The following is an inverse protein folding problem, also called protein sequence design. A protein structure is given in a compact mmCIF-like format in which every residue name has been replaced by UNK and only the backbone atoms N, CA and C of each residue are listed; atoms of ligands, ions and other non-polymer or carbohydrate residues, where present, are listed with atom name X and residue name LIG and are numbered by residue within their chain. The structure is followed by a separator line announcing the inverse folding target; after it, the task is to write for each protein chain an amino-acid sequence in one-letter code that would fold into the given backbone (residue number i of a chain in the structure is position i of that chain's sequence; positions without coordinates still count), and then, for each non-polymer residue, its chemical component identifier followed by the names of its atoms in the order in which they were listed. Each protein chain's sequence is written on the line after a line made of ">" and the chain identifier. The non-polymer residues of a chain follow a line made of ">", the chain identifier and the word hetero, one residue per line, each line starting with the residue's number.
data_IF_960228423928
#
_entry.id   IF_960228423928
#
_cell.length_a   1.000
_cell.length_b   1.000
_cell.length_c   1.000
_cell.angle_alpha   90.00
_cell.angle_beta   90.00
_cell.angle_gamma   90.00
#
_symmetry.space_group_name_H-M   'P 1'
#
loop_
_entity.id
_entity.type
_entity.pdbx_description
1 polymer ?
#
# COMPACT_ATOMS: atom_id res chain seq x y z
N UNK A 1 -15.29 -13.03 13.71
CA UNK A 1 -14.07 -12.17 13.52
C UNK A 1 -13.94 -12.78 11.95
N UNK A 2 -13.58 -12.02 11.10
CA UNK A 2 -13.20 -12.11 9.46
C UNK A 2 -12.65 -13.21 9.25
N UNK A 3 -11.59 -13.98 10.02
CA UNK A 3 -11.10 -15.05 10.32
C UNK A 3 -11.83 -16.33 9.91
N UNK A 4 -13.36 -16.29 11.02
CA UNK A 4 -14.00 -17.20 10.78
C UNK A 4 -15.04 -17.42 9.57
N UNK A 5 -15.53 -16.31 9.38
CA UNK A 5 -16.31 -15.80 8.00
C UNK A 5 -15.25 -16.51 6.44
N UNK A 6 -14.14 -16.20 6.67
CA UNK A 6 -12.91 -16.71 5.76
C UNK A 6 -12.98 -18.05 5.92
N UNK A 7 -12.83 -18.97 6.94
CA UNK A 7 -12.34 -20.29 7.36
C UNK A 7 -14.26 -21.17 6.78
N UNK A 8 -15.38 -20.19 7.12
CA UNK A 8 -16.04 -20.87 6.43
C UNK A 8 -16.39 -21.13 4.78
N UNK A 9 -15.95 -19.94 4.07
CA UNK A 9 -16.05 -19.73 2.88
C UNK A 9 -14.98 -20.31 2.08
N UNK A 10 -14.31 -21.33 3.09
CA UNK A 10 -12.78 -22.22 2.22
C UNK A 10 -13.19 -23.38 2.45
N UNK A 11 -14.38 -23.74 3.42
CA UNK A 11 -14.97 -24.99 3.10
C UNK A 11 -15.06 -25.65 2.11
N UNK A 12 -15.86 -25.05 1.12
CA UNK A 12 -16.89 -25.52 -0.28
C UNK A 12 -15.52 -25.26 -1.17
N UNK A 13 -14.09 -24.10 -0.72
CA UNK A 13 -13.11 -24.23 -2.34
C UNK A 13 -12.60 -25.01 -2.06
N UNK A 14 -11.53 -25.08 -3.33
CA UNK A 14 -10.06 -25.27 -3.10
C UNK A 14 -9.23 -24.14 -2.98
N UNK A 15 -7.81 -24.77 -2.16
CA UNK A 15 -7.10 -23.33 -1.91
C UNK A 15 -5.73 -23.48 -1.67
N UNK A 16 -4.84 -22.99 -1.60
CA UNK A 16 -3.61 -23.02 -1.13
C UNK A 16 -3.32 -21.62 -0.20
N UNK A 17 -2.01 -22.10 0.52
CA UNK A 17 -2.02 -20.65 1.78
C UNK A 17 -0.31 -20.65 1.24
N UNK A 18 -0.18 -19.08 1.17
CA UNK A 18 1.13 -18.31 1.16
C UNK A 18 1.03 -17.64 2.37
N UNK A 19 2.11 -18.37 3.44
CA UNK A 19 2.13 -17.50 5.05
C UNK A 19 3.61 -16.56 4.42
N UNK A 20 3.29 -15.64 5.22
CA UNK A 20 4.48 -14.65 4.66
C UNK A 20 4.97 -13.93 6.09
N UNK A 21 5.96 -14.51 6.89
CA UNK A 21 6.59 -13.79 8.14
C UNK A 21 7.67 -13.99 7.95
N UNK A 22 8.85 -12.84 8.21
CA UNK A 22 10.40 -13.04 8.22
C UNK A 22 10.26 -13.61 10.02
N UNK A 23 9.76 -13.57 10.84
CA UNK A 23 10.04 -14.22 11.99
C UNK A 23 9.84 -15.95 12.27
N UNK A 24 8.43 -15.61 11.78
CA UNK A 24 7.35 -16.86 11.72
C UNK A 24 6.92 -16.97 13.19
N UNK A 25 7.25 -15.35 13.78
CA UNK A 25 6.21 -15.38 15.29
C UNK A 25 5.48 -14.70 15.27
N UNK A 26 5.13 -13.58 14.31
CA UNK A 26 4.02 -12.21 14.11
C UNK A 26 2.81 -13.14 14.69
N UNK A 27 2.42 -12.56 15.67
CA UNK A 27 1.07 -13.17 16.45
C UNK A 27 -0.26 -13.73 15.64
N UNK A 28 -0.13 -12.46 14.86
CA UNK A 28 -1.43 -12.29 13.53
C UNK A 28 -1.12 -13.26 12.91
N UNK A 29 -0.14 -13.78 12.29
CA UNK A 29 0.19 -14.38 10.90
C UNK A 29 0.06 -15.24 11.44
N UNK A 30 1.04 -16.22 12.58
CA UNK A 30 0.70 -17.26 13.09
C UNK A 30 -0.34 -18.33 13.71
N UNK A 31 -1.30 -17.18 14.06
CA UNK A 31 -2.94 -17.71 14.76
C UNK A 31 -3.19 -18.18 13.74
N UNK A 32 -3.42 -16.61 12.23
CA UNK A 32 -4.38 -17.29 11.27
C UNK A 32 -3.41 -18.92 10.19
N UNK A 33 -2.36 -18.80 10.19
CA UNK A 33 -1.35 -19.58 9.44
C UNK A 33 -2.27 -21.04 10.06
N UNK A 34 -2.20 -21.36 11.83
CA UNK A 34 -2.40 -22.31 12.55
C UNK A 34 -3.85 -22.92 11.77
N UNK A 35 -4.83 -22.04 11.77
CA UNK A 35 -6.07 -22.62 11.76
C UNK A 35 -6.36 -22.91 10.16
N UNK A 36 -5.92 -22.05 9.18
CA UNK A 36 -5.83 -22.20 8.08
C UNK A 36 -5.22 -23.65 7.37
N UNK A 37 -3.99 -23.78 8.14
CA UNK A 37 -3.29 -24.82 8.08
C UNK A 37 -4.37 -26.21 8.32
N UNK A 38 -4.75 -26.03 9.57
CA UNK A 38 -5.65 -27.22 10.22
C UNK A 38 -7.26 -27.59 8.98
N UNK A 39 -7.92 -26.37 8.83
CA UNK A 39 -8.81 -26.69 7.75
C UNK A 39 -8.23 -27.21 6.34
N UNK A 40 -6.85 -26.86 5.89
CA UNK A 40 -6.44 -27.52 4.63
C UNK A 40 -6.45 -28.67 4.91
N UNK A 41 -5.38 -29.17 5.55
CA UNK A 41 -5.05 -30.49 6.07
C UNK A 41 -6.21 -31.69 6.38
N UNK A 42 -7.59 -31.14 6.75
CA UNK A 42 -8.58 -31.79 6.80
C UNK A 42 -9.29 -31.72 5.94
N UNK A 43 -8.96 -31.12 4.96
CA UNK A 43 -9.75 -30.88 3.58
C UNK A 43 -8.96 -32.13 2.41
N UNK A 44 -7.77 -31.97 2.35
CA UNK A 44 -6.52 -32.86 1.78
C UNK A 44 -5.66 -33.93 1.90
N UNK A 45 -5.48 -33.91 3.03
CA UNK A 45 -4.74 -34.56 4.03
C UNK A 45 -3.73 -33.93 3.91
N UNK A 46 -2.28 -33.82 5.34
CA UNK A 46 -1.34 -33.87 5.22
C UNK A 46 -0.23 -33.83 3.88
N UNK A 47 -0.09 -34.48 3.33
CA UNK A 47 0.24 -34.72 1.94
C UNK A 47 0.31 -33.93 1.16
N UNK A 48 -0.95 -33.94 0.74
CA UNK A 48 -1.45 -32.96 -0.13
C UNK A 48 -1.50 -31.29 0.33
N UNK A 49 -1.84 -31.14 1.97
CA UNK A 49 -2.13 -29.42 2.64
C UNK A 49 -0.32 -29.18 2.46
N UNK A 50 0.49 -30.06 2.52
CA UNK A 50 1.92 -29.42 2.64
C UNK A 50 2.54 -29.33 1.13
N UNK A 51 2.06 -29.59 -0.04
CA UNK A 51 2.37 -29.25 -1.25
C UNK A 51 1.47 -28.09 -1.74
N UNK A 52 0.68 -27.91 -1.14
CA UNK A 52 -0.25 -26.27 -1.25
C UNK A 52 -0.23 -25.38 -0.33
N UNK A 53 1.51 -25.57 0.81
CA UNK A 53 1.65 -24.29 1.90
C UNK A 53 3.18 -23.89 0.49
N UNK A 54 3.15 -22.67 1.17
CA UNK A 54 4.27 -21.55 0.51
C UNK A 54 4.61 -21.11 1.60
N UNK A 55 5.89 -20.77 2.20
CA UNK A 55 5.94 -19.89 2.68
C UNK A 55 7.74 -19.12 2.32
N UNK A 56 7.15 -17.43 2.67
CA UNK A 56 7.85 -16.73 2.51
C UNK A 56 8.76 -15.96 3.91
N UNK A 57 10.00 -16.24 3.94
CA UNK A 57 10.04 -16.10 5.51
C UNK A 57 12.10 -16.07 5.03
N UNK A 58 12.93 -15.55 6.33
CA UNK A 58 14.12 -15.66 6.13
C UNK A 58 14.86 -16.30 6.05
N UNK A 59 15.83 -16.62 5.30
CA UNK A 59 16.82 -17.32 4.52
C UNK A 59 17.22 -18.69 5.16
N UNK A 60 17.00 -18.59 6.89
CA UNK A 60 18.16 -19.44 7.36
C UNK A 60 16.98 -19.60 8.81
N UNK A 61 16.62 -18.54 9.44
CA UNK A 61 16.11 -18.72 10.77
C UNK A 61 14.89 -18.23 11.04
N UNK A 62 14.26 -18.19 12.30
CA UNK A 62 12.97 -18.38 12.29
C UNK A 62 11.91 -19.36 12.56
N UNK A 63 10.71 -19.19 12.94
CA UNK A 63 10.11 -20.35 13.40
C UNK A 63 9.52 -20.76 11.90
N UNK A 64 8.73 -19.88 11.12
CA UNK A 64 7.97 -20.48 10.38
C UNK A 64 9.57 -20.83 9.24
N UNK A 65 10.53 -20.73 9.18
CA UNK A 65 11.76 -21.13 8.12
C UNK A 65 11.46 -22.57 8.77
N UNK A 66 12.02 -22.96 9.68
CA UNK A 66 11.95 -24.71 10.61
C UNK A 66 11.02 -25.34 10.06
N UNK A 67 9.99 -24.53 10.44
CA UNK A 67 8.58 -25.51 10.55
C UNK A 67 8.34 -25.78 8.75
N UNK A 68 8.42 -25.12 7.67
CA UNK A 68 8.81 -25.35 5.97
C UNK A 68 9.86 -26.36 6.04
N UNK A 69 10.90 -26.03 6.34
CA UNK A 69 12.01 -27.23 6.29
C UNK A 69 11.33 -28.87 6.75
N UNK A 70 10.86 -28.61 8.14
CA UNK A 70 10.08 -30.02 8.26
C UNK A 70 9.02 -30.73 7.80
N UNK A 71 8.28 -29.59 6.94
CA UNK A 71 6.98 -30.01 6.40
C UNK A 71 7.04 -30.36 5.13
N UNK A 72 8.55 -29.96 4.54
CA UNK A 72 8.93 -29.99 2.98
C UNK A 72 7.80 -28.79 1.96
N UNK A 73 7.21 -27.67 2.78
CA UNK A 73 7.07 -26.63 2.07
C UNK A 73 7.60 -26.17 0.99
N UNK A 74 6.87 -25.73 -0.21
CA UNK A 74 8.14 -24.82 -1.08
C UNK A 74 8.06 -23.49 -0.43
N UNK A 75 9.51 -22.64 0.13
CA UNK A 75 10.46 -21.46 0.29
C UNK A 75 10.45 -20.57 -0.47
N UNK A 76 9.95 -19.46 -0.02
CA UNK A 76 10.69 -18.41 -0.71
C UNK A 76 11.53 -17.32 0.23
N UNK A 77 12.42 -16.88 -0.04
CA UNK A 77 13.54 -15.88 0.66
C UNK A 77 12.93 -14.56 0.87
N UNK A 78 13.01 -13.74 1.92
CA UNK A 78 12.37 -12.42 2.51
C UNK A 78 14.11 -11.90 2.71
N UNK A 79 14.86 -11.38 2.04
CA UNK A 79 16.17 -11.26 2.38
C UNK A 79 16.04 -10.58 3.93
N UNK A 80 17.33 -10.54 4.73
CA UNK A 80 17.64 -10.02 5.88
C UNK A 80 17.91 -8.88 6.05
N UNK A 81 18.53 -8.02 4.92
CA UNK A 81 18.37 -6.69 4.76
C UNK A 81 17.39 -6.12 4.55
N UNK A 82 16.22 -6.24 3.64
CA UNK A 82 14.93 -5.86 3.47
C UNK A 82 13.89 -5.93 4.44
N UNK A 83 13.56 -4.84 5.04
CA UNK A 83 12.49 -4.37 6.11
C UNK A 83 11.43 -4.71 5.14
N UNK A 84 10.02 -4.88 6.31
CA UNK A 84 8.77 -5.07 5.86
C UNK A 84 7.96 -4.17 5.06
N UNK A 85 8.42 -3.25 5.29
CA UNK A 85 7.73 -1.95 4.27
C UNK A 85 8.33 -1.94 3.07
N UNK A 86 9.28 -2.36 2.94
CA UNK A 86 10.60 -2.27 1.67
C UNK A 86 10.20 -3.73 0.58
N UNK A 87 9.26 -4.57 1.18
CA UNK A 87 9.55 -5.99 0.57
C UNK A 87 8.83 -5.96 -0.24
N UNK A 88 7.83 -5.51 -1.15
CA UNK A 88 6.71 -5.83 -1.88
C UNK A 88 7.68 -6.10 -3.15
N UNK A 89 8.40 -5.58 -3.85
CA UNK A 89 9.32 -6.00 -4.79
C UNK A 89 9.76 -7.11 -4.99
N UNK A 90 9.70 -8.00 -3.25
CA UNK A 90 10.37 -9.51 -3.19
C UNK A 90 9.43 -10.47 -3.39
N UNK A 91 9.58 -11.83 -2.81
CA UNK A 91 8.36 -12.26 -3.45
C UNK A 91 7.50 -12.52 -2.29
N UNK A 92 7.07 -11.50 -1.21
CA UNK A 92 6.45 -11.40 -0.40
C UNK A 92 5.18 -10.68 -0.91
N UNK A 93 5.68 -9.67 -2.26
CA UNK A 93 4.60 -9.01 -3.33
C UNK A 93 4.47 -9.71 -4.32
N UNK A 94 5.56 -10.48 -5.06
CA UNK A 94 5.58 -11.27 -6.45
C UNK A 94 4.87 -12.52 -5.99
N UNK A 95 4.76 -13.13 -5.75
CA UNK A 95 4.27 -14.27 -5.45
C UNK A 95 2.43 -14.07 -5.96
N UNK A 96 2.11 -13.65 -4.80
CA UNK A 96 0.90 -13.06 -4.73
C UNK A 96 0.39 -12.24 -6.15
N UNK A 97 1.13 -11.22 -6.37
CA UNK A 97 0.66 -10.45 -7.76
C UNK A 97 0.79 -11.50 -8.72
N UNK A 98 1.94 -12.45 -9.03
CA UNK A 98 1.80 -13.47 -9.78
C UNK A 98 1.07 -14.36 -10.17
N UNK A 99 0.44 -14.68 -8.93
CA UNK A 99 -1.18 -15.61 -8.68
C UNK A 99 -2.04 -14.61 -9.35
N UNK A 100 -2.65 -13.41 -8.82
CA UNK A 100 -3.47 -12.39 -9.42
C UNK A 100 -3.32 -12.56 -10.67
N UNK A 101 -2.54 -13.15 -11.77
CA UNK A 101 -2.21 -12.86 -13.10
C UNK A 101 -1.83 -11.48 -13.47
N UNK A 102 -1.48 -10.92 -12.54
CA UNK A 102 -0.05 -9.55 -13.29
C UNK A 102 0.98 -9.88 -13.52
N UNK A 103 1.92 -9.71 -14.54
CA UNK A 103 3.22 -9.76 -15.03
C UNK A 103 4.38 -8.96 -14.09
N UNK A 104 4.54 -9.54 -13.54
CA UNK A 104 5.63 -9.42 -12.63
C UNK A 104 7.26 -9.47 -13.17
N UNK A 105 7.58 -9.54 -14.28
CA UNK A 105 8.51 -9.34 -15.19
C UNK A 105 8.60 -7.99 -15.63
N UNK A 106 6.97 -7.51 -15.98
CA UNK A 106 6.64 -6.21 -16.71
C UNK A 106 6.85 -5.32 -15.11
N UNK A 107 6.75 -5.60 -14.17
CA UNK A 107 6.38 -4.93 -12.74
C UNK A 107 7.82 -4.48 -12.21
N UNK A 108 8.61 -5.62 -12.47
CA UNK A 108 10.39 -5.81 -12.18
C UNK A 108 10.69 -4.90 -13.38
N UNK A 109 10.89 -4.71 -14.21
CA UNK A 109 11.09 -3.84 -15.50
C UNK A 109 11.18 -2.50 -15.27
N UNK A 110 9.67 -2.06 -14.35
CA UNK A 110 9.53 -1.02 -14.29
C UNK A 110 10.06 -0.45 -13.06
N UNK A 111 10.23 -1.12 -12.14
CA UNK A 111 10.77 -0.54 -10.96
C UNK A 111 12.57 -0.59 -11.15
N UNK A 112 13.24 -1.29 -12.48
CA UNK A 112 14.64 -1.34 -12.91
C UNK A 112 14.35 0.23 -13.38
N UNK A 113 13.36 0.80 -14.28
CA UNK A 113 13.56 1.96 -14.98
C UNK A 113 13.44 3.09 -13.89
N UNK A 114 12.80 2.85 -12.81
CA UNK A 114 13.05 4.07 -11.93
C UNK A 114 14.08 4.15 -10.80
N UNK A 115 14.62 2.82 -10.98
CA UNK A 115 16.61 2.68 -10.66
C UNK A 115 16.95 3.64 -11.08
N UNK A 116 17.37 3.07 -12.57
CA UNK A 116 17.94 3.80 -13.57
C UNK A 116 18.36 5.38 -13.89
N UNK A 117 16.98 5.70 -14.16
CA UNK A 117 16.65 7.19 -13.70
C UNK A 117 17.13 7.92 -12.98
N UNK A 118 16.76 7.46 -11.18
CA UNK A 118 17.35 8.17 -10.18
C UNK A 118 18.65 8.22 -9.85
N UNK A 119 19.42 7.18 -9.55
CA UNK A 119 20.83 6.76 -9.15
C UNK A 119 21.75 7.94 -9.11
N UNK A 120 21.64 8.25 -10.35
CA UNK A 120 22.68 9.12 -10.43
C UNK A 120 22.53 11.09 -11.06
N UNK A 121 20.92 10.60 -10.95
CA UNK A 121 20.29 11.93 -11.50
C UNK A 121 19.67 12.79 -10.18
N UNK A 122 20.23 13.66 -9.43
CA UNK A 122 19.68 14.75 -8.34
C UNK A 122 18.31 15.21 -8.70
N UNK A 123 17.99 15.68 -9.65
CA UNK A 123 17.41 16.55 -10.38
C UNK A 123 16.10 15.45 -10.55
N UNK A 124 16.30 14.58 -10.32
CA UNK A 124 14.81 13.09 -10.91
C UNK A 124 13.88 13.41 -9.68
N UNK A 125 12.38 13.43 -9.97
CA UNK A 125 11.35 14.13 -9.78
C UNK A 125 11.23 13.39 -7.36
N UNK A 126 11.90 12.20 -8.03
CA UNK A 126 12.02 11.49 -6.29
C UNK A 126 12.55 11.89 -5.34
N UNK A 127 13.66 13.01 -5.72
CA UNK A 127 14.32 13.67 -4.64
C UNK A 127 13.59 15.05 -4.41
N UNK A 128 12.97 15.61 -5.84
CA UNK A 128 12.08 16.83 -5.44
C UNK A 128 11.19 16.65 -4.47
N UNK A 129 10.40 15.39 -4.55
CA UNK A 129 9.02 14.95 -4.38
C UNK A 129 9.46 15.06 -2.20
N UNK A 130 10.74 14.50 -2.47
CA UNK A 130 11.59 14.19 -0.84
C UNK A 130 11.77 15.33 0.02
N UNK A 131 12.34 16.73 -1.06
CA UNK A 131 12.41 18.07 -0.70
C UNK A 131 11.31 18.80 -0.41
N UNK A 132 10.13 18.40 -1.18
CA UNK A 132 8.87 19.09 -1.21
C UNK A 132 8.71 19.16 -0.05
N UNK A 133 8.49 17.44 0.13
CA UNK A 133 7.53 17.15 1.08
C UNK A 133 8.44 17.83 2.77
N UNK A 134 9.93 17.92 3.14
CA UNK A 134 9.98 18.24 4.24
C UNK A 134 10.16 19.91 4.08
N UNK A 135 9.98 20.45 2.71
CA UNK A 135 9.67 22.13 3.05
C UNK A 135 8.43 22.52 3.45
N UNK A 136 7.38 21.40 2.96
CA UNK A 136 6.21 21.77 3.92
C UNK A 136 5.97 21.03 4.94
N UNK A 137 7.03 20.07 5.38
CA UNK A 137 6.68 19.55 6.96
C UNK A 137 7.73 21.00 7.71
N UNK A 138 8.59 21.85 7.40
CA UNK A 138 9.62 22.80 7.99
C UNK A 138 7.91 24.35 8.04
N UNK A 139 7.37 24.41 6.65
CA UNK A 139 6.49 25.45 6.62
C UNK A 139 5.35 24.77 7.83
N UNK A 140 5.17 24.02 8.53
CA UNK A 140 4.67 23.53 9.64
C UNK A 140 3.47 22.53 9.21
N UNK A 141 2.70 22.15 8.17
CA UNK A 141 2.14 21.26 7.25
C UNK A 141 2.19 20.05 8.51
N UNK A 142 1.11 19.39 9.19
CA UNK A 142 1.35 18.34 10.13
C UNK A 142 1.31 16.68 8.79
N UNK A 143 0.30 16.85 8.15
CA UNK A 143 -0.24 15.70 7.24
C UNK A 143 -0.12 16.05 5.64
N UNK A 144 0.28 14.87 5.66
CA UNK A 144 0.26 14.25 4.25
C UNK A 144 -1.21 13.73 3.67
N UNK A 145 -1.85 14.40 2.71
CA UNK A 145 -2.97 13.30 2.63
C UNK A 145 -3.05 13.04 0.74
N UNK A 146 -2.81 11.27 0.65
CA UNK A 146 -2.50 11.37 -0.60
C UNK A 146 -4.09 10.53 -0.83
N UNK A 147 -4.08 11.26 -2.39
CA UNK A 147 -5.37 11.39 -3.02
C UNK A 147 -4.80 10.37 -4.48
N UNK A 148 -6.27 9.40 -4.40
CA UNK A 148 -6.27 8.82 -5.33
C UNK A 148 -7.92 8.97 -6.35
N UNK A 149 -8.11 8.81 -6.86
CA UNK A 149 -9.85 9.03 -7.98
C UNK A 149 -9.82 7.77 -8.72
N UNK A 150 -9.10 6.83 -8.25
CA UNK A 150 -9.51 5.42 -8.34
C UNK A 150 -9.78 4.13 -7.30
N UNK A 151 -10.70 3.96 -7.10
CA UNK A 151 -11.11 2.79 -5.74
C UNK A 151 -10.14 1.71 -5.74
N UNK A 152 -10.21 1.54 -6.96
CA UNK A 152 -8.94 0.34 -7.09
C UNK A 152 -7.60 0.38 -6.37
N UNK A 153 -7.08 1.78 -6.14
CA UNK A 153 -5.84 2.38 -5.54
C UNK A 153 -5.96 2.58 -4.16
N UNK A 154 -6.95 1.97 -3.78
CA UNK A 154 -7.03 3.12 -2.06
C UNK A 154 -6.26 1.86 -1.52
N UNK A 155 -5.85 0.81 -1.79
CA UNK A 155 -4.45 -0.35 -1.15
C UNK A 155 -3.09 0.51 -1.11
N UNK A 156 -3.14 1.42 -1.93
CA UNK A 156 -1.99 1.42 -2.72
C UNK A 156 -1.46 2.96 -1.75
N UNK A 157 -2.29 3.66 -1.31
CA UNK A 157 -2.54 4.57 -0.31
C UNK A 157 -1.92 3.89 1.13
N UNK A 158 -2.92 2.80 1.50
CA UNK A 158 -2.44 2.27 2.93
C UNK A 158 -1.19 1.83 2.64
N UNK A 159 -0.23 1.15 2.11
CA UNK A 159 1.09 0.75 1.48
C UNK A 159 1.82 1.87 1.94
N UNK A 160 1.53 3.16 0.72
CA UNK A 160 2.15 4.58 1.40
C UNK A 160 2.01 5.00 2.88
N UNK A 161 0.60 4.89 3.36
CA UNK A 161 0.69 5.30 4.63
C UNK A 161 2.07 4.47 5.79
N UNK A 162 1.98 3.43 5.14
CA UNK A 162 2.93 2.38 6.32
C UNK A 162 4.27 2.97 5.81
N UNK A 163 4.37 2.98 4.43
CA UNK A 163 5.77 3.25 4.12
C UNK A 163 6.48 4.49 4.60
N UNK A 164 5.90 5.63 4.62
CA UNK A 164 6.19 7.05 5.12
C UNK A 164 6.02 6.91 6.74
N UNK A 165 4.43 6.68 7.32
CA UNK A 165 4.42 6.67 8.32
C UNK A 165 5.30 5.90 9.64
N UNK A 166 5.77 4.76 9.23
CA UNK A 166 7.05 3.91 9.54
C UNK A 166 8.01 4.16 10.07
N UNK A 167 8.85 4.65 8.56
CA UNK A 167 9.91 5.35 8.55
C UNK A 167 10.12 6.76 8.93
N UNK A 168 9.01 7.76 8.84
CA UNK A 168 9.43 8.89 9.89
C UNK A 168 8.63 9.09 10.89
N UNK A 169 7.68 8.35 11.10
CA UNK A 169 7.25 8.65 12.46
C UNK A 169 8.01 8.32 13.76
N UNK A 170 8.79 9.02 14.32
CA UNK A 170 10.36 8.76 15.36
C UNK A 170 10.45 10.08 15.92
N UNK A 171 10.86 9.82 16.97
CA UNK A 171 11.73 11.12 17.40
C UNK A 171 10.62 12.12 17.68
N UNK A 172 9.24 11.72 17.50
CA UNK A 172 8.61 13.00 18.03
C UNK A 172 8.24 13.88 16.42
N UNK A 173 9.01 13.18 15.45
CA UNK A 173 8.91 14.27 14.16
C UNK A 173 8.03 13.52 12.84
N UNK A 174 8.47 13.45 11.93
CA UNK A 174 7.56 13.06 10.81
C UNK A 174 5.70 13.73 10.33
N UNK A 175 6.05 13.74 9.27
CA UNK A 175 4.14 13.58 8.54
C UNK A 175 3.31 13.11 9.07
N UNK A 176 2.22 13.18 9.53
CA UNK A 176 0.73 12.09 9.52
C UNK A 176 0.97 11.90 8.29
N UNK A 177 0.94 10.77 7.87
CA UNK A 177 0.58 9.82 6.54
C UNK A 177 -1.38 9.84 6.87
N UNK A 178 -1.91 10.34 5.53
CA UNK A 178 -3.77 9.92 5.72
C UNK A 178 -3.83 9.81 4.20
N UNK A 179 -5.25 9.58 3.99
CA UNK A 179 -5.38 9.29 2.75
C UNK A 179 -7.01 9.28 2.23
N UNK A 180 -7.65 9.64 1.09
CA UNK A 180 -8.78 9.63 1.10
C UNK A 180 -9.13 8.98 -1.07
N UNK A 181 -10.12 8.39 -1.31
CA UNK A 181 -10.36 8.65 -2.19
C UNK A 181 -11.72 9.33 -2.75
N UNK A 182 -11.01 9.96 -3.98
CA UNK A 182 -12.32 10.95 -4.72
C UNK A 182 -12.79 10.19 -5.81
N UNK A 183 -14.12 10.62 -6.28
CA UNK A 183 -14.73 11.61 -5.80
C UNK A 183 -15.32 11.55 -4.33
N UNK A 184 -15.49 10.28 -3.69
CA UNK A 184 -16.29 9.63 -3.11
C UNK A 184 -15.86 10.51 -1.88
N UNK A 185 -14.88 10.80 -0.61
CA UNK A 185 -14.59 11.45 0.39
C UNK A 185 -14.72 12.96 0.02
N UNK A 186 -14.64 13.80 -1.11
CA UNK A 186 -15.13 14.62 -1.46
C UNK A 186 -16.42 15.02 -0.49
N UNK A 187 -17.24 14.02 -0.67
CA UNK A 187 -18.68 13.92 0.07
C UNK A 187 -18.22 13.73 1.58
N UNK A 188 -17.22 13.57 2.34
CA UNK A 188 -16.77 13.15 3.90
C UNK A 188 -16.01 14.18 4.21
N UNK A 189 -14.61 14.16 3.86
CA UNK A 189 -13.87 15.27 4.20
C UNK A 189 -13.46 16.68 3.37
N UNK A 190 -13.89 16.45 1.83
CA UNK A 190 -13.99 17.77 1.17
C UNK A 190 -14.26 18.60 1.97
N UNK A 191 -15.13 19.28 2.69
CA UNK A 191 -14.81 20.63 4.04
C UNK A 191 -13.87 20.86 4.07
N UNK A 192 -13.48 19.46 5.09
CA UNK A 192 -12.10 19.91 6.20
C UNK A 192 -10.78 20.36 4.90
N UNK A 193 -10.74 19.81 3.92
CA UNK A 193 -9.80 20.59 3.01
C UNK A 193 -9.79 21.34 2.45
N UNK A 194 -10.97 21.64 2.25
CA UNK A 194 -11.09 23.27 1.52
C UNK A 194 -11.14 24.19 2.77
N UNK A 195 -11.73 24.50 3.57
CA UNK A 195 -12.16 25.18 4.66
C UNK A 195 -11.77 24.88 5.79
N UNK A 196 -11.16 23.79 6.35
CA UNK A 196 -10.26 23.38 7.56
C UNK A 196 -9.76 23.76 8.54
N UNK A 197 -8.52 23.68 8.91
CA UNK A 197 -7.57 24.01 9.52
C UNK A 197 -6.17 23.59 8.53
N UNK A 198 -5.59 24.81 8.09
CA UNK A 198 -4.67 24.81 7.20
C UNK A 198 -3.16 23.60 7.82
N UNK A 199 -3.26 22.36 7.68
CA UNK A 199 -2.40 21.76 8.75
C UNK A 199 -2.14 20.13 7.70
N UNK A 200 -2.98 20.59 6.25
CA UNK A 200 -2.88 19.22 4.97
C UNK A 200 -1.76 19.81 4.23
N UNK A 201 -1.59 19.18 3.27
CA UNK A 201 -0.78 19.54 1.32
C UNK A 201 -1.40 18.01 0.81
N UNK A 202 -1.65 17.85 -0.34
CA UNK A 202 -2.31 16.69 -1.14
C UNK A 202 -0.81 16.41 -1.84
N UNK A 203 -1.06 14.99 -2.09
CA UNK A 203 -0.26 14.09 -2.97
C UNK A 203 -1.30 13.13 -4.02
N UNK A 204 -1.61 13.96 -5.04
CA UNK A 204 -2.68 13.15 -5.46
C UNK A 204 -1.83 12.33 -7.16
N UNK A 205 -2.20 11.15 -6.87
CA UNK A 205 -1.95 10.34 -8.28
C UNK A 205 -2.91 10.57 -8.96
N UNK A 206 -2.85 10.94 -9.92
CA UNK A 206 -3.94 10.67 -11.01
C UNK A 206 -3.70 9.79 -12.26
N UNK A 207 -4.74 9.29 -12.92
CA UNK A 207 -4.95 8.12 -13.59
C UNK A 207 -5.15 9.28 -15.21
N UNK A 208 -4.40 9.05 -16.18
CA UNK A 208 -4.83 9.97 -16.94
C UNK A 208 -5.97 9.22 -18.20
N UNK A 209 -5.47 7.83 -18.55
CA UNK A 209 -6.01 6.94 -19.05
C UNK A 209 -6.99 5.27 -18.40
N UNK A 210 -8.19 5.53 -17.88
CA UNK A 210 -8.23 4.42 -17.23
C UNK A 210 -8.25 3.06 -18.43
N UNK A 211 -8.28 1.89 -17.67
CA UNK A 211 -8.08 0.45 -18.55
C UNK A 211 -9.65 0.08 -18.99
N UNK A 212 -10.85 0.76 -18.87
CA UNK A 212 -11.91 0.21 -19.23
C UNK A 212 -13.01 1.67 -18.90
N UNK A 213 -13.75 1.93 -19.91
CA UNK A 213 -14.48 3.36 -19.71
C UNK A 213 -15.70 3.14 -20.39
N UNK A 214 -16.62 4.06 -19.88
CA UNK A 214 -18.47 3.43 -19.79
C UNK A 214 -18.80 5.22 -20.77
N UNK A 215 -19.03 4.99 -21.50
CA UNK A 215 -20.43 5.97 -22.36
C UNK A 215 -21.61 6.24 -21.30
N UNK A 216 -21.76 7.80 -21.04
CA UNK A 216 -23.27 8.09 -20.30
C UNK A 216 -24.02 8.46 -20.88
N UNK A 217 -25.54 7.12 -21.17
CA UNK A 217 -26.25 6.83 -21.62
C UNK A 217 -27.18 8.65 -21.84
N UNK A 218 -27.71 9.01 -22.51
CA UNK A 218 -28.92 9.72 -22.17
C UNK A 218 -30.54 9.36 -21.71
N UNK A 219 -31.14 10.11 -20.73
CA UNK A 219 -32.37 9.93 -20.21
C UNK A 219 -33.75 10.72 -20.96
N UNK A 220 -34.30 10.07 -21.32
CA UNK A 220 -36.18 10.56 -22.34
C UNK A 220 -36.13 11.90 -21.28
N UNK A 221 -36.03 11.39 -20.00
CA UNK A 221 -37.02 12.59 -19.30
C UNK A 221 -35.92 13.78 -18.43
N UNK A 222 -34.52 13.46 -18.59
CA UNK A 222 -33.56 13.99 -17.71
C UNK A 222 -34.27 14.84 -16.22
N UNK A 223 -34.66 14.04 -15.66
CA UNK A 223 -34.89 14.39 -14.12
C UNK A 223 -33.75 15.09 -13.44
N UNK A 224 -32.75 14.52 -13.61
CA UNK A 224 -31.09 14.47 -12.81
C UNK A 224 -30.54 15.96 -13.67
N UNK A 225 -31.17 16.63 -14.66
CA UNK A 225 -30.38 17.19 -15.81
C UNK A 225 -29.25 17.65 -16.33
N UNK A 226 -28.75 15.78 -16.35
CA UNK A 226 -27.15 15.38 -16.44
C UNK A 226 -27.56 14.89 -18.14
N UNK A 227 -28.79 15.18 -19.06
CA UNK A 227 -28.33 14.40 -20.21
C UNK A 227 -27.10 15.67 -21.20
N UNK A 228 -26.77 16.74 -20.76
CA UNK A 228 -25.44 17.76 -20.87
C UNK A 228 -24.24 16.76 -21.01
N UNK A 229 -24.13 15.47 -20.15
CA UNK A 229 -22.81 14.62 -19.96
C UNK A 229 -23.44 13.64 -21.17
N UNK A 230 -24.31 12.95 -21.60
CA UNK A 230 -24.69 12.04 -22.56
C UNK A 230 -23.50 12.33 -23.37
N UNK A 231 -23.60 10.82 -23.66
CA UNK A 231 -22.22 10.61 -24.97
C UNK A 231 -20.79 10.87 -24.99
N UNK A 232 -20.37 11.31 -23.27
CA UNK A 232 -19.29 11.98 -22.54
C UNK A 232 -19.24 10.60 -22.40
N UNK A 233 -17.62 10.19 -22.25
CA UNK A 233 -17.21 8.93 -21.30
C UNK A 233 -17.33 9.52 -19.73
N UNK A 234 -17.37 8.58 -18.90
CA UNK A 234 -17.05 8.61 -17.30
C UNK A 234 -16.04 9.03 -16.66
N UNK A 235 -14.48 8.64 -17.59
CA UNK A 235 -13.42 8.70 -17.34
C UNK A 235 -13.01 10.56 -17.60
N UNK A 236 -13.89 11.23 -18.76
CA UNK A 236 -13.82 12.85 -18.64
C UNK A 236 -14.24 13.57 -17.68
N UNK A 237 -15.43 13.00 -17.16
CA UNK A 237 -16.02 13.61 -15.86
C UNK A 237 -15.43 13.45 -14.50
N UNK A 238 -14.71 12.34 -14.15
CA UNK A 238 -13.61 11.72 -13.51
C UNK A 238 -12.38 13.00 -13.55
N UNK A 239 -11.81 13.28 -15.01
CA UNK A 239 -11.04 14.34 -15.01
C UNK A 239 -11.70 15.71 -14.84
N UNK A 240 -12.54 16.32 -15.01
CA UNK A 240 -13.06 17.36 -14.66
C UNK A 240 -13.15 17.44 -13.60
N UNK A 241 -13.86 16.48 -12.30
CA UNK A 241 -13.52 16.51 -11.08
C UNK A 241 -12.36 16.88 -10.38
N UNK A 242 -11.56 16.08 -11.02
CA UNK A 242 -10.18 16.28 -10.70
C UNK A 242 -9.39 17.70 -10.57
N UNK A 243 -9.68 18.12 -12.01
CA UNK A 243 -9.13 19.71 -12.68
C UNK A 243 -10.29 20.89 -11.44
N UNK A 244 -11.63 20.46 -11.15
CA UNK A 244 -12.27 21.45 -10.26
C UNK A 244 -11.52 21.26 -9.25
N UNK A 245 -11.47 19.87 -8.42
CA UNK A 245 -10.99 20.10 -6.74
C UNK A 245 -9.73 20.56 -6.95
N UNK A 246 -8.58 20.15 -7.89
CA UNK A 246 -7.59 21.01 -7.63
C UNK A 246 -7.26 22.29 -7.45
N UNK A 247 -7.94 23.39 -8.44
CA UNK A 247 -8.03 24.42 -8.63
C UNK A 247 -8.92 24.76 -7.30
N UNK A 248 -10.35 24.34 -6.78
CA UNK A 248 -11.03 24.85 -5.72
C UNK A 248 -9.74 24.83 -4.40
N UNK A 249 -9.16 23.64 -4.44
CA UNK A 249 -8.36 23.49 -3.00
C UNK A 249 -7.17 24.24 -3.17
N UNK A 250 -6.14 24.41 -4.26
CA UNK A 250 -4.95 25.13 -4.62
C UNK A 250 -5.71 26.93 -4.73
N UNK A 251 -6.19 27.25 -5.17
CA UNK A 251 -6.43 28.56 -5.78
C UNK A 251 -7.66 29.43 -4.55
N UNK A 252 -8.58 28.48 -3.63
CA UNK A 252 -9.65 28.79 -3.13
C UNK A 252 -9.15 28.39 -1.34
N UNK A 253 -9.14 27.40 -1.40
CA UNK A 253 -8.65 26.98 -0.05
C UNK A 253 -6.99 26.76 0.26
N UNK A 254 -6.21 27.32 -0.34
CA UNK A 254 -4.69 27.64 -0.62
C UNK A 254 -3.70 25.85 0.27
N UNK A 255 -4.37 25.08 -0.02
CA UNK A 255 -3.84 23.48 -0.32
C UNK A 255 -3.02 23.29 -0.87
N UNK A 256 -1.88 23.39 -0.70
CA UNK A 256 -0.93 22.99 -1.68
C UNK A 256 -0.55 21.67 -2.19
N UNK A 257 -0.56 21.31 -3.64
CA UNK A 257 -0.69 19.65 -4.25
C UNK A 257 0.27 19.04 -4.76
N UNK A 258 0.47 18.15 -4.69
CA UNK A 258 1.65 17.80 -5.47
C UNK A 258 0.78 16.70 -6.89
N UNK A 259 1.03 16.85 -8.10
CA UNK A 259 0.28 16.10 -8.62
C UNK A 259 1.56 14.98 -9.38
N UNK A 260 0.88 13.52 -9.12
CA UNK A 260 1.57 12.74 -10.36
C UNK A 260 0.62 12.35 -11.56
N UNK A 261 0.62 12.56 -13.00
CA UNK A 261 -0.06 12.23 -13.56
C UNK A 261 0.87 10.96 -14.45
N UNK A 262 -0.32 9.87 -14.18
CA UNK A 262 0.04 8.75 -14.82
C UNK A 262 -0.73 7.94 -15.69
N UNK A 263 0.27 8.10 -16.98
CA UNK A 263 -0.67 7.66 -18.19
C UNK A 263 -1.29 6.52 -18.03
N UNK A 264 -1.37 5.22 -17.63
CA UNK A 264 -1.74 3.86 -17.56
C UNK A 264 -1.28 3.56 -16.36
N UNK A 265 -2.30 2.52 -15.91
CA UNK A 265 -2.00 1.85 -14.66
C UNK A 265 -2.20 0.42 -15.42
N UNK A 266 -0.92 0.09 -15.16
CA UNK A 266 0.16 -1.23 -15.82
C UNK A 266 0.88 -1.61 -14.78
N UNK A 267 1.50 -2.96 -14.82
CA UNK A 267 2.60 -3.61 -13.96
C UNK A 267 3.76 -3.03 -13.98
N UNK A 268 4.35 -2.71 -14.88
CA UNK A 268 5.32 -1.75 -15.37
C UNK A 268 5.22 -0.32 -14.57
N UNK A 269 4.02 0.26 -14.76
CA UNK A 269 3.79 1.67 -13.74
C UNK A 269 4.07 1.73 -12.09
N UNK A 270 3.08 0.80 -11.79
CA UNK A 270 3.08 -0.21 -10.44
C UNK A 270 4.24 -0.18 -10.20
N UNK A 271 5.34 -1.02 -10.31
CA UNK A 271 6.75 -1.55 -10.70
C UNK A 271 7.56 0.20 -10.63
N UNK A 272 7.24 1.14 -11.22
CA UNK A 272 8.33 2.18 -11.10
C UNK A 272 7.73 3.26 -9.90
N UNK A 273 6.33 3.18 -10.05
CA UNK A 273 5.40 3.96 -8.81
C UNK A 273 6.12 3.40 -7.21
N UNK A 274 6.43 1.64 -7.14
CA UNK A 274 6.83 1.24 -6.06
C UNK A 274 8.68 1.54 -5.65
N UNK A 275 9.33 1.73 -6.83
CA UNK A 275 10.26 2.19 -6.36
C UNK A 275 10.51 3.26 -6.01
N UNK A 276 9.74 4.41 -6.81
CA UNK A 276 9.74 5.70 -6.69
C UNK A 276 9.50 6.05 -5.44
N UNK A 277 8.44 5.39 -4.85
CA UNK A 277 7.92 5.84 -3.21
C UNK A 277 9.00 5.18 -2.32
N UNK A 278 9.29 4.38 -2.46
CA UNK A 278 10.85 3.84 -1.27
C UNK A 278 11.88 4.20 -1.44
N UNK A 279 12.37 4.97 -3.00
CA UNK A 279 13.85 5.51 -2.19
C UNK A 279 13.29 6.86 -2.63
N UNK A 280 12.39 7.84 -2.11
CA UNK A 280 11.53 9.47 -1.92
C UNK A 280 11.65 9.27 -0.20
N UNK A 281 10.93 7.78 0.12
CA UNK A 281 10.73 7.74 1.59
C UNK A 281 11.73 8.12 2.45
N UNK A 282 12.54 6.90 1.89
CA UNK A 282 14.19 7.26 2.55
C UNK A 282 14.72 8.19 2.25
N UNK A 283 15.36 9.43 1.10
CA UNK A 283 15.85 10.39 1.45
C UNK A 283 14.96 11.48 2.09
N UNK A 284 14.11 11.59 2.11
CA UNK A 284 12.79 12.17 3.04
C UNK A 284 12.96 12.38 4.49
N UNK A 285 13.43 10.62 5.27
CA UNK A 285 13.79 10.40 6.66
C UNK A 285 15.12 10.97 6.56
N UNK A 286 16.20 10.67 5.71
CA UNK A 286 17.22 11.04 6.44
C UNK A 286 17.29 12.99 6.66
N UNK A 287 15.77 13.56 5.65
CA UNK A 287 16.19 15.29 5.45
C UNK A 287 16.07 15.49 7.02
N UNK A 288 15.01 14.48 7.64
CA UNK A 288 14.58 14.65 8.99
C UNK A 288 15.57 14.07 10.37
N UNK A 289 16.67 13.73 9.96
CA UNK A 289 17.57 13.19 10.58
C UNK A 289 17.08 11.55 11.10
N UNK A 290 16.58 11.11 10.72
CA UNK A 290 15.33 9.69 11.42
C UNK A 290 16.67 8.60 10.59
N UNK A 291 16.44 7.48 11.14
CA UNK A 291 16.81 6.19 10.48
C UNK A 291 15.57 5.36 9.38
N UNK A 292 14.98 5.52 8.30
CA UNK A 292 14.24 5.29 7.60
C UNK A 292 13.73 3.48 8.36
N UNK A 293 14.58 2.73 8.24
CA UNK A 293 14.58 1.43 8.30
C UNK A 293 14.39 0.38 9.63
N UNK A 294 14.61 1.41 10.56
CA UNK A 294 13.73 0.51 11.94
C UNK A 294 12.99 1.32 12.49
N UNK A 295 11.61 0.33 13.41
CA UNK A 295 10.92 0.45 13.84
C UNK A 295 10.58 0.00 15.44
N UNK A 296 11.22 1.28 16.43
CA UNK A 296 11.33 0.67 17.56
C UNK A 296 10.10 0.66 18.93
N UNK A 297 8.54 1.97 18.01
CA UNK A 297 7.97 2.10 18.67
C UNK A 297 6.82 1.19 19.03
N UNK A 298 6.86 -0.07 17.95
CA UNK A 298 5.51 -1.31 17.55
C UNK A 298 5.97 -2.09 18.77
N UNK A 299 6.71 -2.23 19.73
CA UNK A 299 7.70 -3.25 20.24
C UNK A 299 6.47 -3.27 21.69
N UNK A 300 5.93 -1.55 21.99
CA UNK A 300 5.98 -1.19 23.02
C UNK A 300 3.89 -1.78 23.47
N UNK A 301 3.45 -1.76 22.44
CA UNK A 301 2.17 -2.65 22.38
C UNK A 301 1.59 -3.71 22.42
N UNK A 302 3.17 -4.64 21.81
CA UNK A 302 3.13 -5.94 21.55
C UNK A 302 3.58 -6.75 23.14
N UNK A 303 4.76 -5.79 23.88
CA UNK A 303 4.64 -6.38 25.00
C UNK A 303 3.50 -6.16 26.07
N UNK A 304 3.15 -5.47 25.95
CA UNK A 304 1.43 -5.21 26.83
C UNK A 304 0.73 -6.02 26.55
N UNK A 305 -0.18 -6.35 25.26
CA UNK A 305 -0.44 -7.46 24.89
C UNK A 305 0.00 -9.03 24.94
N UNK A 306 1.13 -8.84 25.31
CA UNK A 306 1.76 -10.42 25.42
C UNK A 306 1.41 -10.70 27.42
N UNK A 307 1.97 -9.74 28.07
CA UNK A 307 1.54 -9.38 29.31
C UNK A 307 0.36 -9.62 29.64
N UNK A 308 -1.00 -9.14 28.94
CA UNK A 308 -2.34 -9.42 28.94
C UNK A 308 -3.47 -10.50 28.57
N UNK A 309 -2.46 -11.21 27.77
CA UNK A 309 -2.06 -12.72 27.35
C UNK A 309 -1.60 -13.54 28.20
N UNK A 310 -1.10 -13.54 29.51
CA UNK A 310 -0.05 -14.02 30.12
C UNK A 310 1.07 -15.01 29.58
N UNK A 311 1.40 -14.46 28.23
CA UNK A 311 2.96 -15.02 27.87
C UNK A 311 3.97 -15.32 28.99
N UNK A 312 4.67 -16.33 29.58
CA UNK A 312 5.25 -16.53 30.42
C UNK A 312 6.60 -15.63 29.80
N UNK A 313 6.82 -15.08 31.23
CA UNK A 313 8.35 -14.69 30.77
C UNK A 313 9.68 -15.49 30.54
N UNK A 314 10.07 -15.19 28.91
CA UNK A 314 11.68 -16.11 29.58
C UNK A 314 12.04 -15.81 30.40
N UNK A 315 12.66 -16.96 31.00
CA UNK A 315 13.92 -17.04 32.02
C UNK A 315 14.95 -17.35 31.55
#
# INVERSE_FOLDING_TARGET
>A
TLTAQTLEYLKTKNFAINVISKSGTTTETSIAFRLLKQLLIEKVGEANANKAIFATTDAKTGALRKLATQNGYTTFTLPSDIGGRYSVLTAVGLLPLAVAGIDIDDLMAGALKARSESVDNLDHDLYKYAVIRDTLYRQNYKSELYVVYEPQYAMFNEWLKQLYGESEGKEKKGLFPTSVTFSTDLHSLGQFIQDGSPILFETTLFVENPNQDVVIPSEKENLDELNYLAGKNLALVNKQAFKGTLAAHVEDGKVPNLVFEIATLDAHTLGYMFYFFMRSCAVSAYLLDINPFNQPGVEVYKKNMFALLGKPSRK
#
